data_IF_296653257654
#
_entry.id   IF_296653257654
#
_cell.length_a   1.000
_cell.length_b   1.000
_cell.length_c   1.000
_cell.angle_alpha   90.00
_cell.angle_beta   90.00
_cell.angle_gamma   90.00
#
_symmetry.space_group_name_H-M   'P 1'
#
loop_
_entity.id
_entity.type
_entity.pdbx_description
1 polymer ?
#
# COMPACT_ATOMS: atom_id res chain seq x y z
N UNK A 1 -43.32 -30.32 13.01
CA UNK A 1 -42.32 -29.83 12.33
C UNK A 1 -40.99 -29.77 13.09
N UNK A 2 -40.35 -30.80 12.44
CA UNK A 2 -38.72 -30.75 13.68
C UNK A 2 -38.43 -29.28 13.82
N UNK A 3 -37.08 -29.64 14.59
CA UNK A 3 -36.37 -28.14 14.92
C UNK A 3 -35.40 -27.87 14.30
N UNK A 4 -35.36 -26.72 13.87
CA UNK A 4 -34.64 -26.27 12.97
C UNK A 4 -33.00 -26.56 13.16
N UNK A 5 -31.75 -26.90 13.05
CA UNK A 5 -30.50 -26.74 13.48
C UNK A 5 -29.24 -25.98 13.45
N UNK A 6 -29.88 -24.85 13.31
CA UNK A 6 -28.94 -23.36 13.34
C UNK A 6 -28.51 -22.95 14.88
N UNK A 7 -28.71 -23.51 15.47
CA UNK A 7 -28.44 -23.07 17.32
C UNK A 7 -27.38 -23.61 17.70
N UNK A 8 -26.32 -24.80 17.08
CA UNK A 8 -25.55 -25.29 17.47
C UNK A 8 -24.21 -24.74 16.96
N UNK A 9 -23.65 -23.63 16.25
CA UNK A 9 -22.57 -22.65 15.98
C UNK A 9 -21.88 -21.98 16.77
N UNK A 10 -22.13 -21.80 18.08
CA UNK A 10 -21.70 -20.58 19.35
C UNK A 10 -20.96 -21.88 20.34
N UNK A 11 -19.79 -22.77 19.88
CA UNK A 11 -19.21 -22.46 21.34
C UNK A 11 -17.47 -22.60 20.69
N UNK A 12 -17.09 -21.40 20.63
CA UNK A 12 -15.82 -21.58 20.66
C UNK A 12 -15.10 -21.89 22.21
N UNK A 13 -14.77 -22.72 22.52
CA UNK A 13 -13.95 -22.85 23.98
C UNK A 13 -12.67 -23.83 23.75
N UNK A 14 -11.16 -24.09 23.11
CA UNK A 14 -10.43 -24.52 23.54
C UNK A 14 -9.30 -23.85 22.59
N UNK A 15 -7.72 -23.46 23.30
CA UNK A 15 -6.72 -23.13 22.43
C UNK A 15 -6.71 -23.47 21.19
N UNK A 16 -6.70 -22.86 20.51
CA UNK A 16 -6.37 -23.13 18.70
C UNK A 16 -4.84 -23.22 19.27
N UNK A 17 -3.95 -24.11 19.21
CA UNK A 17 -3.06 -24.15 19.01
C UNK A 17 -2.53 -24.64 17.31
N UNK A 18 -2.23 -23.36 16.77
CA UNK A 18 -2.05 -23.29 15.77
C UNK A 18 -0.59 -24.33 15.08
N UNK A 19 -0.68 -25.08 14.73
CA UNK A 19 0.46 -25.61 13.84
C UNK A 19 1.43 -25.08 13.47
N UNK A 20 2.79 -24.89 14.01
CA UNK A 20 3.81 -24.15 14.06
C UNK A 20 4.14 -23.70 12.39
N UNK A 21 3.81 -25.20 11.44
CA UNK A 21 3.90 -25.07 9.87
C UNK A 21 3.01 -24.95 9.22
N UNK A 22 1.96 -24.11 9.41
CA UNK A 22 0.49 -23.71 9.28
C UNK A 22 0.72 -22.18 9.62
N UNK A 23 1.26 -22.07 10.95
CA UNK A 23 1.60 -20.26 11.15
C UNK A 23 2.71 -19.91 10.11
N UNK A 24 4.13 -21.05 9.85
CA UNK A 24 4.50 -20.08 9.27
C UNK A 24 4.61 -20.28 7.39
N UNK A 25 3.73 -21.04 6.96
CA UNK A 25 3.08 -20.79 5.70
C UNK A 25 2.44 -19.65 5.66
N UNK A 26 1.54 -19.56 6.22
CA UNK A 26 0.48 -18.23 6.22
C UNK A 26 1.38 -16.67 6.51
N UNK A 27 2.59 -16.83 6.62
CA UNK A 27 3.75 -15.63 7.29
C UNK A 27 4.07 -15.75 6.05
N UNK A 28 4.68 -16.64 5.72
CA UNK A 28 5.33 -17.09 4.57
C UNK A 28 4.65 -16.16 3.34
N UNK A 29 3.38 -16.12 3.43
CA UNK A 29 2.34 -16.22 1.96
C UNK A 29 1.80 -14.48 2.29
N UNK A 30 2.08 -14.38 3.34
CA UNK A 30 1.44 -12.61 3.31
C UNK A 30 2.87 -12.23 3.71
N UNK A 31 4.02 -12.49 3.75
CA UNK A 31 5.40 -12.00 3.19
C UNK A 31 5.26 -11.63 1.52
N UNK A 32 5.41 -12.59 1.19
CA UNK A 32 5.08 -12.97 -0.22
C UNK A 32 4.31 -12.04 -1.02
N UNK A 33 3.43 -11.68 -0.78
CA UNK A 33 1.79 -10.99 -1.10
C UNK A 33 2.08 -9.32 -0.87
N UNK A 34 2.98 -9.23 0.03
CA UNK A 34 3.32 -8.06 0.95
C UNK A 34 4.19 -7.59 -0.09
N UNK A 35 5.16 -8.05 -0.60
CA UNK A 35 6.43 -8.41 -1.60
C UNK A 35 6.09 -7.92 -3.02
N UNK A 36 5.07 -8.39 -3.52
CA UNK A 36 4.23 -8.04 -4.82
C UNK A 36 3.55 -6.93 -4.90
N UNK A 37 2.37 -6.54 -3.67
CA UNK A 37 1.98 -5.30 -3.43
C UNK A 37 2.89 -4.16 -3.16
N UNK A 38 3.75 -4.48 -3.05
CA UNK A 38 5.02 -3.30 -2.89
C UNK A 38 5.30 -2.93 -4.40
N UNK A 39 5.25 -4.29 -4.92
CA UNK A 39 6.29 -3.35 -6.79
C UNK A 39 5.17 -3.21 -7.24
N UNK A 40 3.80 -3.41 -7.09
CA UNK A 40 2.49 -3.10 -7.75
C UNK A 40 2.33 -1.18 -7.40
N UNK A 41 2.77 -1.54 -6.23
CA UNK A 41 2.65 0.24 -5.61
C UNK A 41 3.68 1.06 -6.23
N UNK A 42 4.71 0.69 -6.55
CA UNK A 42 6.28 1.49 -6.62
C UNK A 42 5.59 1.92 -8.13
N UNK A 43 4.91 0.79 -9.02
CA UNK A 43 5.06 0.66 -10.47
C UNK A 43 3.75 2.09 -10.70
N UNK A 44 2.95 2.35 -9.80
CA UNK A 44 1.69 3.01 -10.12
C UNK A 44 1.73 4.49 -9.61
N UNK A 45 2.93 4.71 -8.61
CA UNK A 45 3.48 5.25 -8.38
C UNK A 45 4.37 6.67 -9.11
N UNK A 46 5.43 5.63 -9.72
CA UNK A 46 5.88 5.87 -11.05
C UNK A 46 4.76 6.16 -12.22
N UNK A 47 3.94 5.80 -12.42
CA UNK A 47 3.03 5.97 -13.31
C UNK A 47 2.51 7.30 -13.35
N UNK A 48 2.37 7.69 -12.44
CA UNK A 48 1.73 8.88 -11.55
C UNK A 48 2.79 10.09 -12.16
N UNK A 49 3.72 9.90 -11.40
CA UNK A 49 5.18 10.78 -11.42
C UNK A 49 5.13 11.03 -13.31
N UNK A 50 4.95 9.76 -14.14
CA UNK A 50 4.81 9.56 -15.46
C UNK A 50 4.00 10.36 -16.51
N UNK A 51 2.78 10.22 -15.20
CA UNK A 51 1.53 11.06 -15.87
C UNK A 51 1.23 12.31 -15.51
N UNK A 52 2.34 13.17 -14.84
CA UNK A 52 1.91 14.71 -14.60
C UNK A 52 3.18 15.28 -15.34
N UNK A 53 4.33 14.39 -15.49
CA UNK A 53 5.14 14.86 -16.63
C UNK A 53 4.26 15.27 -17.82
N UNK A 54 3.83 14.52 -18.51
CA UNK A 54 2.87 14.36 -19.74
C UNK A 54 1.81 15.35 -19.63
N UNK A 55 1.25 15.60 -18.37
CA UNK A 55 0.58 17.05 -18.30
C UNK A 55 0.97 18.16 -17.98
N UNK A 56 2.34 18.43 -18.14
CA UNK A 56 3.29 19.86 -17.61
C UNK A 56 3.69 19.95 -19.35
N UNK A 57 4.32 18.41 -19.72
CA UNK A 57 4.64 18.90 -21.11
C UNK A 57 3.67 19.30 -22.31
N UNK A 58 2.90 18.12 -22.34
CA UNK A 58 1.69 18.54 -23.47
C UNK A 58 0.44 18.72 -22.99
N UNK A 59 -0.03 20.23 -22.97
CA UNK A 59 -1.33 20.57 -23.05
C UNK A 59 -2.30 19.83 -23.61
N UNK A 60 -2.27 19.78 -25.22
CA UNK A 60 -3.21 18.70 -25.85
C UNK A 60 -3.92 17.36 -25.22
N UNK A 61 -2.59 16.58 -24.17
CA UNK A 61 -2.54 15.31 -23.36
C UNK A 61 -3.09 15.64 -21.92
N UNK A 62 -3.17 16.85 -21.45
CA UNK A 62 -3.21 16.87 -20.12
C UNK A 62 -4.74 16.27 -19.15
N UNK A 63 -5.42 16.77 -20.47
CA UNK A 63 -7.07 15.55 -19.20
C UNK A 63 -6.67 14.43 -19.38
N UNK A 64 -6.71 13.75 -20.20
CA UNK A 64 -6.13 12.37 -19.86
C UNK A 64 -4.94 11.81 -19.42
N UNK A 65 -3.53 12.78 -19.10
CA UNK A 65 -3.19 13.06 -18.08
C UNK A 65 -3.56 13.26 -16.56
N UNK A 66 -4.44 13.71 -16.33
CA UNK A 66 -4.80 13.98 -15.29
C UNK A 66 -5.90 12.16 -14.74
N UNK A 67 -6.58 12.18 -15.79
CA UNK A 67 -7.35 11.01 -15.83
C UNK A 67 -6.77 9.49 -15.63
N UNK A 68 -5.34 9.17 -15.73
CA UNK A 68 -4.66 8.50 -15.73
C UNK A 68 -4.11 8.38 -13.87
N UNK A 69 -3.63 9.93 -14.06
CA UNK A 69 -3.15 10.15 -12.32
C UNK A 69 -4.26 9.27 -11.68
N UNK A 70 -5.78 10.03 -11.46
CA UNK A 70 -6.73 9.52 -10.86
C UNK A 70 -6.80 8.37 -10.56
N UNK A 71 -7.04 7.96 -11.70
CA UNK A 71 -6.89 5.89 -11.93
C UNK A 71 -5.93 5.35 -11.00
N UNK A 72 -4.69 5.67 -11.47
CA UNK A 72 -3.61 5.03 -10.50
C UNK A 72 -3.90 5.33 -9.07
N UNK A 73 -4.11 6.35 -8.76
CA UNK A 73 -5.04 6.99 -7.18
C UNK A 73 -5.81 5.83 -6.57
N UNK A 74 -6.75 5.82 -7.35
CA UNK A 74 -7.81 4.65 -7.07
C UNK A 74 -6.93 3.37 -6.90
N UNK A 75 -6.11 2.91 -7.62
CA UNK A 75 -5.95 1.36 -7.47
C UNK A 75 -4.82 1.90 -6.19
N UNK A 76 -4.16 2.69 -6.12
CA UNK A 76 -3.50 2.36 -4.82
C UNK A 76 -4.55 2.35 -3.17
N UNK A 77 -5.26 3.30 -3.46
CA UNK A 77 -5.97 3.44 -2.70
C UNK A 77 -6.85 2.10 -2.56
N UNK A 78 -7.50 1.38 -3.50
CA UNK A 78 -8.17 -0.10 -3.25
C UNK A 78 -7.43 -0.97 -2.61
N UNK A 79 -5.99 -1.38 -3.40
CA UNK A 79 -5.50 -2.62 -2.47
C UNK A 79 -4.56 -2.28 -1.97
N UNK A 80 -4.64 -1.15 -1.02
CA UNK A 80 -3.11 -1.42 0.35
C UNK A 80 -3.95 -1.94 1.62
N UNK A 81 -5.46 -1.45 1.86
CA UNK A 81 -5.88 -1.79 3.06
C UNK A 81 -5.63 -3.30 3.25
N UNK A 82 -6.07 -4.55 2.13
CA UNK A 82 -5.65 -5.67 2.51
C UNK A 82 -3.85 -6.19 2.59
N UNK A 83 -3.01 -5.81 2.54
CA UNK A 83 -2.01 -5.25 3.09
C UNK A 83 -0.73 -5.14 3.76
N UNK A 84 -1.50 -4.25 4.15
CA UNK A 84 -1.03 -3.63 5.70
C UNK A 84 -0.71 -2.52 5.16
N UNK A 85 -0.62 -1.62 4.15
CA UNK A 85 -0.28 -0.43 3.66
C UNK A 85 -1.29 0.64 3.88
N UNK A 86 -1.93 0.71 5.11
CA UNK A 86 -3.00 1.79 5.36
C UNK A 86 -2.41 3.44 5.09
N UNK A 87 -1.30 3.72 5.36
CA UNK A 87 -0.72 5.28 5.13
C UNK A 87 -0.81 5.08 3.21
N UNK A 88 -0.08 4.27 2.66
CA UNK A 88 -0.62 4.31 0.97
C UNK A 88 -1.77 4.22 0.76
N UNK A 89 -3.09 3.59 1.07
CA UNK A 89 -4.49 3.74 1.05
C UNK A 89 -4.58 4.95 1.56
N UNK A 90 -4.44 5.45 2.91
CA UNK A 90 -4.84 7.13 3.08
C UNK A 90 -4.50 8.08 1.79
N UNK A 91 -3.17 8.15 1.70
CA UNK A 91 -2.68 9.50 0.56
C UNK A 91 -3.44 8.59 -0.70
N UNK A 92 -3.44 7.77 -0.89
CA UNK A 92 -4.37 7.37 -2.65
C UNK A 92 -5.78 7.93 -2.28
N UNK A 93 -6.45 7.59 -1.00
CA UNK A 93 -7.45 8.55 -1.01
C UNK A 93 -7.62 10.15 -1.09
N UNK A 94 -6.88 10.78 -0.25
CA UNK A 94 -6.84 11.58 -0.80
C UNK A 94 -6.23 12.42 -1.63
N UNK A 95 -5.33 11.61 -2.54
CA UNK A 95 -5.27 12.09 -4.39
C UNK A 95 -6.35 12.17 -5.04
N UNK A 96 -7.11 10.83 -4.52
CA UNK A 96 -8.24 10.46 -5.35
C UNK A 96 -9.06 11.89 -4.69
N UNK A 97 -9.45 12.25 -4.28
CA UNK A 97 -10.59 12.84 -4.00
C UNK A 97 -9.81 14.52 -4.02
N UNK A 98 -8.92 14.45 -3.88
CA UNK A 98 -8.14 16.34 -4.71
C UNK A 98 -8.25 16.33 -5.97
N UNK A 99 -8.32 15.08 -6.90
CA UNK A 99 -8.41 15.24 -8.16
C UNK A 99 -9.90 14.78 -9.06
N UNK A 100 -10.95 14.80 -8.11
CA UNK A 100 -12.35 14.14 -8.46
C UNK A 100 -12.61 15.40 -8.94
N UNK A 101 -13.02 15.17 -10.46
CA UNK A 101 -14.01 15.95 -11.21
C UNK A 101 -12.74 17.13 -11.85
N UNK A 102 -11.49 17.05 -11.92
CA UNK A 102 -10.88 17.84 -12.14
C UNK A 102 -10.42 17.50 -14.14
N UNK A 103 -9.85 18.41 -14.37
CA UNK A 103 -10.25 18.14 -16.31
C UNK A 103 -8.41 18.74 -16.56
N UNK A 104 -7.89 19.48 -15.52
CA UNK A 104 -7.02 20.88 -15.47
C UNK A 104 -6.68 20.68 -13.97
N UNK A 105 -5.48 21.43 -13.96
CA UNK A 105 -4.60 21.50 -12.51
C UNK A 105 -3.76 23.20 -13.04
N UNK A 106 -3.93 23.28 -12.05
CA UNK A 106 -2.96 24.75 -11.85
C UNK A 106 -1.38 24.28 -11.32
N UNK A 107 -0.41 25.20 -11.53
CA UNK A 107 1.06 24.55 -11.50
C UNK A 107 0.80 24.94 -9.74
N UNK A 108 -0.27 25.18 -8.62
CA UNK A 108 0.33 24.99 -7.37
C UNK A 108 -0.57 23.82 -7.71
N UNK A 109 -1.69 23.42 -7.97
CA UNK A 109 -2.28 22.14 -7.98
C UNK A 109 -1.42 20.77 -8.13
N UNK A 110 -0.22 21.01 -9.18
CA UNK A 110 0.28 20.16 -9.42
C UNK A 110 1.38 19.82 -8.31
N UNK A 111 1.77 21.42 -7.57
CA UNK A 111 2.37 20.71 -6.25
C UNK A 111 1.71 19.94 -5.14
N UNK A 112 0.69 20.24 -5.24
CA UNK A 112 -0.13 19.20 -4.36
C UNK A 112 0.34 17.63 -4.46
N UNK A 113 -0.27 17.04 -5.88
CA UNK A 113 0.12 16.19 -6.66
C UNK A 113 1.18 15.73 -6.21
N UNK A 114 2.59 16.52 -6.44
CA UNK A 114 3.71 16.08 -6.61
C UNK A 114 4.03 15.77 -4.44
N UNK A 115 3.58 16.38 -3.87
CA UNK A 115 3.59 16.35 -2.46
C UNK A 115 2.75 14.33 -1.79
N UNK A 116 1.83 14.23 -2.27
CA UNK A 116 1.34 13.34 -2.41
C UNK A 116 2.01 12.20 -2.62
N UNK A 117 2.44 12.42 -4.08
CA UNK A 117 3.49 11.12 -4.59
C UNK A 117 4.47 10.81 -4.04
N UNK A 118 4.88 12.01 -3.28
CA UNK A 118 6.49 12.15 -2.64
C UNK A 118 6.29 11.74 -0.97
N UNK A 119 5.33 11.60 -0.75
CA UNK A 119 4.80 11.03 0.33
C UNK A 119 4.49 9.34 0.61
N UNK A 120 3.95 9.15 -1.07
CA UNK A 120 3.66 7.85 -0.96
C UNK A 120 4.99 7.13 -1.60
N UNK A 121 6.07 7.51 -2.12
CA UNK A 121 7.65 7.18 -2.13
C UNK A 121 8.44 6.98 -0.94
N UNK A 122 8.08 8.16 0.11
CA UNK A 122 8.44 7.85 1.36
C UNK A 122 8.11 6.98 2.34
N UNK A 123 7.27 6.37 1.94
CA UNK A 123 6.54 5.47 2.88
C UNK A 123 6.83 4.06 2.07
N UNK A 124 6.89 3.82 1.20
CA UNK A 124 7.54 2.70 0.37
C UNK A 124 8.96 2.08 0.52
N UNK A 125 9.96 3.56 0.74
CA UNK A 125 11.34 3.48 1.06
C UNK A 125 11.41 3.23 2.48
N UNK A 126 10.26 3.66 3.61
CA UNK A 126 10.30 3.01 4.86
C UNK A 126 10.20 1.84 4.85
N UNK A 127 9.60 0.88 4.05
CA UNK A 127 9.17 -0.01 4.62
C UNK A 127 10.44 -1.58 3.56
N UNK A 128 10.72 -0.90 2.49
CA UNK A 128 11.76 -1.43 1.91
C UNK A 128 13.35 -1.69 3.16
N UNK A 129 13.12 -0.65 4.15
CA UNK A 129 14.04 -0.22 4.71
C UNK A 129 14.16 -1.38 5.80
N UNK A 130 12.90 -1.52 6.52
CA UNK A 130 11.64 -2.39 7.71
C UNK A 130 12.35 -3.26 7.23
N UNK A 131 12.14 -3.58 5.90
CA UNK A 131 12.28 -5.55 5.52
C UNK A 131 13.07 -5.92 5.46
N UNK A 132 14.40 -4.91 4.94
CA UNK A 132 15.40 -5.70 5.04
C UNK A 132 16.44 -5.22 5.94
N UNK A 133 16.05 -5.06 7.09
CA UNK A 133 16.56 -4.79 8.99
C UNK A 133 15.69 -6.05 9.35
N UNK A 134 14.64 -7.06 8.81
CA UNK A 134 14.27 -7.84 9.39
C UNK A 134 14.66 -9.04 9.07
N UNK A 135 14.72 -8.95 7.19
CA UNK A 135 15.43 -9.99 6.76
C UNK A 135 16.88 -10.39 7.29
N UNK A 136 17.38 -9.63 7.91
CA UNK A 136 18.82 -9.40 8.15
C UNK A 136 19.20 -9.83 9.60
N UNK A 137 18.37 -10.21 10.55
CA UNK A 137 18.97 -9.55 12.33
C UNK A 137 17.78 -11.09 12.86
N UNK A 138 18.37 -12.10 12.68
CA UNK A 138 18.73 -13.42 13.14
C UNK A 138 20.70 -13.75 13.52
N UNK A 139 21.07 -12.38 14.07
CA UNK A 139 22.04 -11.93 14.87
C UNK A 139 22.59 -10.53 15.39
N UNK A 140 21.85 -10.62 16.87
CA UNK A 140 22.24 -9.52 17.28
C UNK A 140 22.95 -10.43 18.13
N UNK A 141 24.43 -10.47 18.23
CA UNK A 141 25.30 -11.28 19.32
C UNK A 141 25.55 -10.22 19.89
N UNK A 142 25.57 -9.84 20.96
CA UNK A 142 26.23 -8.85 22.09
C UNK A 142 27.63 -8.18 21.64
N UNK A 143 27.76 -7.23 21.88
CA UNK A 143 28.78 -6.95 22.18
C UNK A 143 28.48 -5.43 22.99
N UNK A 144 28.49 -5.63 24.24
CA UNK A 144 28.72 -4.02 25.20
C UNK A 144 30.32 -3.86 25.42
N UNK A 145 30.76 -2.30 24.84
CA UNK A 145 31.61 -2.09 25.86
C UNK A 145 31.54 -0.33 25.04
N UNK A 146 30.76 0.26 25.72
CA UNK A 146 31.24 1.56 26.56
C UNK A 146 32.43 1.55 27.58
N UNK A 147 33.47 2.05 27.17
CA UNK A 147 34.67 2.48 28.33
C UNK A 147 36.15 2.99 27.32
#
# INVERSE_FOLDING_TARGET
MPPNPLEKAKNGNGPVSIDPSVLKRAEESVEKLSEDYSSFAQADVDGIKTAIARAESKPEERMEAIAEIYTRALDLKGQGGGFGYNLITSIGDLLTKFLEGKEDLSPREFEIVYAHVDAMQAVLRAEMKGAATKSGSRLWMVSPNWC
#
